data_IF_411471278270
#
_entry.id   IF_411471278270
#
_cell.length_a   1.000
_cell.length_b   1.000
_cell.length_c   1.000
_cell.angle_alpha   90.00
_cell.angle_beta   90.00
_cell.angle_gamma   90.00
#
_symmetry.space_group_name_H-M   'P 1'
#
loop_
_entity.id
_entity.type
_entity.pdbx_description
1 polymer ?
#
# COMPACT_ATOMS: atom_id res chain seq x y z
N UNK A 1 -20.63 3.08 10.36
CA UNK A 1 -19.06 2.99 10.49
C UNK A 1 -18.02 1.83 9.41
N UNK A 2 -17.92 1.84 8.02
CA UNK A 2 -17.18 1.26 7.40
C UNK A 2 -16.09 0.56 7.60
N UNK A 3 -15.63 -0.60 7.54
CA UNK A 3 -14.24 -1.00 7.25
C UNK A 3 -13.46 -0.13 6.15
N UNK A 4 -11.86 -0.05 6.59
CA UNK A 4 -11.27 1.03 5.74
C UNK A 4 -9.77 -0.04 5.31
N UNK A 5 -8.99 0.66 5.11
CA UNK A 5 -7.75 -0.02 4.27
C UNK A 5 -7.32 1.49 4.31
N UNK A 6 -5.90 1.38 5.24
CA UNK A 6 -5.03 2.59 4.93
C UNK A 6 -3.64 2.06 5.09
N UNK A 7 -3.19 2.89 4.45
CA UNK A 7 -1.76 2.17 4.36
C UNK A 7 -0.83 3.54 3.61
N UNK A 8 0.62 3.81 4.31
CA UNK A 8 1.75 4.60 4.06
C UNK A 8 2.72 3.67 3.90
N UNK A 9 3.03 4.00 2.46
CA UNK A 9 4.08 2.65 2.31
C UNK A 9 5.62 3.85 1.15
N UNK A 10 6.77 3.50 1.77
CA UNK A 10 7.94 4.39 1.70
C UNK A 10 8.99 2.95 1.41
N UNK A 11 9.30 2.64 0.04
CA UNK A 11 10.27 2.10 -0.06
C UNK A 11 10.91 2.72 -1.37
N UNK A 12 12.37 2.73 -1.44
CA UNK A 12 13.30 3.14 -2.33
C UNK A 12 14.47 1.95 -2.80
N UNK A 13 14.24 1.88 -4.56
CA UNK A 13 15.32 0.64 -5.09
C UNK A 13 16.29 1.73 -5.66
N UNK A 14 16.84 1.33 -6.64
CA UNK A 14 17.76 1.87 -7.62
C UNK A 14 17.35 2.54 -8.33
N UNK A 15 17.05 4.29 -8.55
CA UNK A 15 16.51 4.64 -9.47
C UNK A 15 14.90 4.97 -9.04
N UNK A 16 14.49 4.51 -7.97
CA UNK A 16 13.19 4.58 -8.10
C UNK A 16 13.08 4.81 -6.40
N UNK A 17 11.76 5.91 -6.02
CA UNK A 17 11.15 5.38 -4.95
C UNK A 17 9.52 5.59 -4.83
N UNK A 18 9.37 5.07 -4.18
CA UNK A 18 7.94 4.28 -3.90
C UNK A 18 7.15 4.87 -3.11
N UNK A 19 6.92 6.07 -2.90
CA UNK A 19 6.32 6.65 -1.58
C UNK A 19 4.21 7.09 -1.86
N UNK A 20 3.73 6.24 -1.68
CA UNK A 20 2.46 6.44 -1.67
C UNK A 20 1.22 6.53 -0.32
N UNK A 21 0.35 6.71 -0.49
CA UNK A 21 -0.81 6.91 0.93
C UNK A 21 -2.06 6.02 0.32
N UNK A 22 -2.67 5.45 0.94
CA UNK A 22 -4.24 5.54 0.69
C UNK A 22 -4.77 4.90 1.71
N UNK A 23 -6.17 5.41 1.43
CA UNK A 23 -7.39 5.25 2.25
C UNK A 23 -8.67 5.41 1.55
N UNK A 24 -8.59 3.40 1.61
CA UNK A 24 -10.08 3.02 0.63
C UNK A 24 -10.49 2.50 1.43
N UNK A 25 -12.07 2.00 0.69
CA UNK A 25 -13.17 1.71 1.67
C UNK A 25 -13.01 0.01 1.31
N UNK A 26 -12.75 -1.03 2.37
CA UNK A 26 -12.40 -1.98 2.60
C UNK A 26 -13.70 -3.43 2.08
N UNK A 27 -14.51 -2.73 1.37
CA UNK A 27 -15.38 -3.33 1.09
C UNK A 27 -15.10 -3.20 -0.84
N UNK A 28 -15.51 -4.44 -1.53
CA UNK A 28 -15.43 -4.00 -3.11
C UNK A 28 -14.48 -4.16 -3.69
N UNK A 29 -14.14 -3.90 -4.92
CA UNK A 29 -13.37 -4.24 -5.84
C UNK A 29 -12.94 -2.23 -5.90
N UNK A 30 -11.06 -2.62 -5.67
CA UNK A 30 -10.15 -1.33 -6.10
C UNK A 30 -9.60 -1.65 -7.14
N UNK A 31 -9.32 -0.79 -7.93
CA UNK A 31 -8.22 -1.00 -9.26
C UNK A 31 -7.04 0.35 -8.95
N UNK A 32 -5.63 -0.44 -8.76
CA UNK A 32 -4.75 0.29 -9.05
C UNK A 32 -4.10 0.38 -10.44
N UNK A 33 -4.14 1.89 -11.13
CA UNK A 33 -3.51 1.64 -12.86
C UNK A 33 -2.32 2.41 -12.73
N UNK A 34 -2.00 2.35 -13.53
CA UNK A 34 -0.16 3.29 -13.77
C UNK A 34 0.44 2.73 -14.94
N UNK A 35 1.22 3.48 -15.34
CA UNK A 35 2.17 3.28 -15.95
C UNK A 35 3.23 1.76 -16.12
N UNK A 36 3.50 0.75 -16.71
CA UNK A 36 4.88 0.34 -16.34
C UNK A 36 6.04 0.80 -15.17
N UNK A 37 6.72 0.05 -14.56
CA UNK A 37 7.03 0.87 -13.44
C UNK A 37 6.72 1.54 -12.21
N UNK A 38 5.54 1.99 -12.69
CA UNK A 38 5.07 3.40 -11.55
C UNK A 38 4.76 2.38 -10.53
N UNK A 39 5.50 1.22 -9.78
CA UNK A 39 5.22 0.49 -8.26
C UNK A 39 4.29 0.00 -7.57
N UNK A 40 2.92 -0.15 -8.88
CA UNK A 40 1.99 -1.26 -8.78
C UNK A 40 2.23 -2.32 -7.94
N UNK A 41 2.72 -3.13 -8.43
CA UNK A 41 3.47 -4.41 -7.93
C UNK A 41 4.18 -4.38 -6.31
N UNK A 42 5.21 -3.78 -6.26
CA UNK A 42 5.52 -3.32 -5.52
C UNK A 42 4.72 -2.66 -3.80
N UNK A 43 3.79 -1.74 -4.36
CA UNK A 43 2.49 -1.21 -3.65
C UNK A 43 1.67 -2.33 -3.11
N UNK A 44 1.28 -3.33 -4.09
CA UNK A 44 0.78 -4.48 -4.00
C UNK A 44 1.18 -5.66 -2.89
N UNK A 45 2.48 -5.74 -3.52
CA UNK A 45 2.93 -6.51 -2.31
C UNK A 45 2.94 -6.17 -0.96
N UNK A 46 3.20 -4.78 -0.74
CA UNK A 46 3.40 -4.02 0.53
C UNK A 46 2.15 -4.51 1.49
N UNK A 47 0.88 -4.29 0.77
CA UNK A 47 -0.59 -4.64 0.96
C UNK A 47 -0.40 -5.85 1.39
N UNK A 48 0.02 -6.88 0.80
CA UNK A 48 0.33 -8.41 0.78
C UNK A 48 1.10 -9.28 2.42
N UNK A 49 1.72 -8.21 2.68
CA UNK A 49 3.08 -8.44 3.83
C UNK A 49 4.47 -9.26 2.96
N UNK A 50 4.00 -8.88 1.84
CA UNK A 50 4.93 -9.85 1.25
C UNK A 50 6.38 -8.82 1.00
N UNK A 51 6.17 -7.65 1.13
CA UNK A 51 7.22 -6.17 1.25
C UNK A 51 7.05 -5.33 2.62
N UNK A 52 8.34 -5.50 3.32
CA UNK A 52 8.31 -4.60 4.49
C UNK A 52 8.50 -2.78 3.85
N UNK A 53 7.61 -1.94 4.03
CA UNK A 53 7.42 -0.44 3.87
C UNK A 53 8.16 -0.11 5.78
N UNK A 54 9.57 0.45 5.74
CA UNK A 54 10.19 0.48 6.89
C UNK A 54 10.34 1.47 7.71
N UNK A 55 9.74 2.98 7.03
CA UNK A 55 8.53 3.82 7.91
C UNK A 55 7.12 4.10 7.73
N UNK A 56 6.70 3.15 6.89
CA UNK A 56 4.98 3.14 6.92
C UNK A 56 3.92 2.61 7.54
N UNK A 57 2.75 2.14 6.91
CA UNK A 57 2.33 1.31 8.16
C UNK A 57 1.25 0.67 6.77
N UNK A 58 0.67 -0.69 7.84
CA UNK A 58 -0.49 -0.86 6.83
C UNK A 58 -2.03 -1.44 7.96
N UNK A 59 -2.92 -0.40 7.50
CA UNK A 59 -4.14 -0.62 9.02
C UNK A 59 -5.60 -1.34 8.02
N UNK A 60 -5.54 -2.38 8.53
CA UNK A 60 -6.98 -3.05 8.19
C UNK A 60 -7.97 -3.22 9.55
N UNK A 61 -9.32 -2.41 9.61
CA UNK A 61 -10.38 -2.84 10.28
C UNK A 61 -9.40 -1.75 11.78
N UNK A 62 -8.56 -1.37 11.53
CA UNK A 62 -8.14 -0.69 12.89
C UNK A 62 -7.17 -1.19 13.57
N UNK A 63 -6.50 -2.45 13.07
CA UNK A 63 -5.62 -2.92 13.49
C UNK A 63 -4.62 -2.58 12.35
N UNK A 64 -3.04 -2.15 13.05
CA UNK A 64 -1.85 -2.16 12.37
C UNK A 64 -1.25 -3.34 12.05
N UNK A 65 -0.72 -4.12 10.99
CA UNK A 65 -0.24 -5.54 11.47
C UNK A 65 1.19 -5.42 10.74
N UNK A 66 1.38 -4.22 9.63
CA UNK A 66 2.78 -3.82 9.24
C UNK A 66 2.86 -2.07 9.93
#
# INVERSE_FOLDING_TARGET
MGTRLQARVELSFDGFDLNAELDVPARGITALFGPSGSGKTSLLRCLAGLERSQTGFIKLAGTVWQ
#
